data_IF_672172762451
#
_entry.id   IF_672172762451
#
_cell.length_a   1.000
_cell.length_b   1.000
_cell.length_c   1.000
_cell.angle_alpha   90.00
_cell.angle_beta   90.00
_cell.angle_gamma   90.00
#
_symmetry.space_group_name_H-M   'P 1'
#
loop_
_entity.id
_entity.type
_entity.pdbx_description
1 polymer ?
#
# COMPACT_ATOMS: atom_id res chain seq x y z
N UNK A 1 -11.61 -65.71 -1.29
CA UNK A 1 -10.67 -65.28 0.30
C UNK A 1 -9.44 -64.11 -0.95
N UNK A 2 -9.90 -62.25 -0.37
CA UNK A 2 -9.19 -61.40 -0.17
C UNK A 2 -8.31 -61.30 0.94
N UNK A 3 -7.11 -61.46 0.92
CA UNK A 3 -6.04 -60.95 2.23
C UNK A 3 -5.94 -59.59 1.89
N UNK A 4 -6.28 -59.11 2.68
CA UNK A 4 -6.33 -57.73 3.36
C UNK A 4 -4.38 -57.79 4.28
N UNK A 5 -3.54 -57.08 2.56
CA UNK A 5 -2.02 -56.83 3.18
C UNK A 5 -2.23 -55.96 4.52
N UNK A 6 -2.19 -56.08 5.77
CA UNK A 6 -2.18 -55.68 6.57
C UNK A 6 -0.67 -54.02 6.55
N UNK A 7 -1.16 -52.99 6.17
CA UNK A 7 -0.15 -52.07 6.28
C UNK A 7 1.04 -51.98 7.74
N UNK A 8 2.36 -52.28 7.15
CA UNK A 8 3.20 -52.22 8.60
C UNK A 8 3.24 -51.12 9.55
N UNK A 9 2.97 -51.16 10.82
CA UNK A 9 3.41 -50.21 11.43
C UNK A 9 4.42 -49.31 11.85
N UNK A 10 4.36 -47.49 11.94
CA UNK A 10 4.98 -46.99 11.25
C UNK A 10 6.52 -46.66 12.16
N UNK A 11 6.64 -47.96 13.15
CA UNK A 11 7.62 -48.15 13.91
C UNK A 11 8.95 -49.24 13.35
N UNK A 12 8.15 -50.03 12.40
CA UNK A 12 9.43 -50.84 11.73
C UNK A 12 10.17 -50.83 10.81
N UNK A 13 10.02 -49.64 9.94
CA UNK A 13 10.31 -49.35 8.35
C UNK A 13 11.77 -48.68 9.12
N UNK A 14 13.19 -49.13 8.09
CA UNK A 14 14.05 -48.69 8.40
C UNK A 14 14.35 -47.51 7.68
N UNK A 15 15.58 -46.51 7.75
CA UNK A 15 15.51 -45.10 7.69
C UNK A 15 15.58 -44.81 5.96
N UNK A 16 16.02 -45.55 5.08
CA UNK A 16 15.74 -45.92 3.64
C UNK A 16 14.20 -45.90 3.77
N UNK A 17 13.71 -46.96 3.81
CA UNK A 17 11.97 -46.95 3.95
C UNK A 17 11.74 -45.29 4.40
N UNK A 18 11.74 -45.16 5.46
CA UNK A 18 11.30 -43.83 6.45
C UNK A 18 11.65 -42.59 5.04
N UNK A 19 12.29 -42.26 4.53
CA UNK A 19 12.52 -41.82 3.55
C UNK A 19 12.16 -41.90 2.31
N UNK A 20 12.02 -43.28 1.69
CA UNK A 20 11.21 -43.26 0.73
C UNK A 20 9.47 -43.37 0.91
N UNK A 21 9.01 -43.53 1.93
CA UNK A 21 7.76 -43.20 2.83
C UNK A 21 7.17 -41.48 2.57
N UNK A 22 8.04 -40.37 2.88
CA UNK A 22 8.21 -39.50 2.89
C UNK A 22 8.09 -38.75 1.43
N UNK A 23 9.12 -39.59 0.17
CA UNK A 23 9.12 -39.22 -1.04
C UNK A 23 7.57 -38.92 -1.81
N UNK A 24 7.21 -40.17 -1.41
CA UNK A 24 5.83 -41.06 -1.83
C UNK A 24 4.72 -40.37 -1.37
N UNK A 25 5.29 -39.63 -0.30
CA UNK A 25 3.73 -38.74 0.54
C UNK A 25 3.97 -37.32 -0.18
N UNK A 26 5.08 -37.06 -1.04
CA UNK A 26 5.00 -36.03 -1.35
C UNK A 26 5.56 -35.04 -0.48
N UNK A 27 5.63 -34.73 0.75
CA UNK A 27 6.57 -34.42 1.66
C UNK A 27 7.83 -33.26 1.16
N UNK A 28 8.90 -34.24 0.68
CA UNK A 28 10.57 -33.88 0.31
C UNK A 28 9.96 -33.25 -1.11
N UNK A 29 9.17 -33.74 -1.50
CA UNK A 29 8.95 -32.69 -2.86
C UNK A 29 8.37 -31.34 -2.65
N UNK A 30 7.54 -31.16 -2.07
CA UNK A 30 6.96 -29.71 -1.43
C UNK A 30 7.78 -29.21 -0.92
N UNK A 31 8.81 -29.65 0.25
CA UNK A 31 10.00 -28.84 0.75
C UNK A 31 10.82 -28.62 -0.43
N UNK A 32 11.52 -29.18 -1.34
CA UNK A 32 12.20 -29.26 -2.35
C UNK A 32 12.29 -27.67 -3.13
N UNK A 33 9.92 -28.05 -3.70
CA UNK A 33 10.24 -26.88 -4.37
C UNK A 33 9.71 -25.03 -3.69
N UNK A 34 9.67 -25.37 -2.46
CA UNK A 34 9.58 -24.43 -1.73
C UNK A 34 10.71 -23.63 -1.09
N UNK A 35 11.91 -24.70 -1.21
CA UNK A 35 13.67 -24.14 -0.27
C UNK A 35 14.06 -22.94 -1.18
N UNK A 36 14.00 -22.87 -2.24
CA UNK A 36 14.71 -21.83 -2.84
C UNK A 36 13.80 -20.43 -2.75
N UNK A 37 12.41 -20.42 -3.16
CA UNK A 37 12.33 -19.41 -2.26
C UNK A 37 12.02 -19.15 -1.38
N UNK A 38 12.09 -19.72 0.16
CA UNK A 38 12.47 -19.54 1.48
C UNK A 38 13.97 -19.15 1.77
N UNK A 39 15.22 -19.72 0.66
CA UNK A 39 16.24 -19.29 0.60
C UNK A 39 16.54 -18.12 0.56
N UNK A 40 16.12 -17.59 -0.75
CA UNK A 40 15.98 -16.37 -1.48
C UNK A 40 15.24 -15.36 -0.45
N UNK A 41 13.86 -15.70 0.31
CA UNK A 41 13.09 -14.98 1.34
C UNK A 41 14.28 -14.36 2.40
N UNK A 42 15.03 -15.89 3.23
CA UNK A 42 16.00 -15.36 4.13
C UNK A 42 17.03 -14.71 3.58
N UNK A 43 17.67 -14.82 2.44
CA UNK A 43 19.15 -13.83 2.09
C UNK A 43 18.14 -12.53 1.70
N UNK A 44 17.08 -12.22 0.93
CA UNK A 44 17.00 -10.74 0.41
C UNK A 44 16.34 -9.89 1.37
N UNK A 45 15.30 -10.32 2.12
CA UNK A 45 14.24 -9.76 2.94
C UNK A 45 14.64 -9.86 4.74
N UNK A 46 15.14 -11.15 5.12
CA UNK A 46 15.05 -11.55 6.72
C UNK A 46 15.96 -11.28 7.05
N UNK A 47 17.31 -11.23 6.41
CA UNK A 47 18.63 -10.96 6.30
C UNK A 47 19.44 -9.87 6.55
N UNK A 48 18.95 -9.02 5.78
CA UNK A 48 19.34 -7.06 5.55
C UNK A 48 18.13 -6.70 6.70
N UNK A 49 17.04 -7.49 6.82
CA UNK A 49 15.94 -6.34 7.83
C UNK A 49 16.91 -6.76 9.28
N UNK A 50 17.29 -7.87 9.79
CA UNK A 50 18.30 -8.53 10.76
C UNK A 50 19.26 -7.72 11.33
N UNK A 51 20.01 -7.59 10.44
CA UNK A 51 21.18 -7.08 9.96
C UNK A 51 20.92 -5.31 10.43
N UNK A 52 19.82 -4.40 9.69
CA UNK A 52 19.56 -3.13 10.11
C UNK A 52 19.35 -2.92 11.19
N UNK A 53 18.19 -4.29 11.71
CA UNK A 53 18.07 -3.83 13.33
C UNK A 53 19.27 -3.59 14.28
N UNK A 54 20.71 -4.21 13.89
CA UNK A 54 21.72 -3.85 14.41
C UNK A 54 22.14 -2.78 14.69
N UNK A 55 22.09 -1.84 13.67
CA UNK A 55 22.70 -0.18 13.66
C UNK A 55 21.49 0.77 14.46
N UNK A 56 20.76 0.59 14.88
CA UNK A 56 19.51 0.98 15.67
C UNK A 56 20.49 1.63 16.91
N UNK A 57 21.84 0.64 17.57
CA UNK A 57 21.94 0.98 18.65
C UNK A 57 23.36 1.73 18.20
N UNK A 58 23.44 2.37 17.31
CA UNK A 58 24.81 2.65 16.62
C UNK A 58 24.50 3.59 15.94
N UNK A 59 25.35 4.65 16.58
CA UNK A 59 25.59 6.33 15.23
C UNK A 59 26.24 5.34 14.11
N UNK A 60 25.91 5.42 12.94
CA UNK A 60 26.06 4.78 12.08
C UNK A 60 25.81 5.36 10.12
N UNK A 61 26.88 5.39 9.62
CA UNK A 61 26.94 6.59 8.66
C UNK A 61 27.16 5.89 7.37
N UNK A 62 27.51 4.73 7.42
CA UNK A 62 27.37 3.24 6.10
C UNK A 62 29.49 3.06 6.43
N UNK A 63 30.03 3.80 6.54
CA UNK A 63 31.85 3.78 7.16
C UNK A 63 31.78 3.04 8.37
N UNK A 64 31.72 4.01 9.13
CA UNK A 64 31.95 4.35 10.36
C UNK A 64 30.39 3.79 11.77
N UNK A 65 30.55 3.06 12.18
CA UNK A 65 29.64 2.64 13.40
C UNK A 65 29.98 2.90 14.81
N UNK A 66 30.01 3.54 15.70
CA UNK A 66 29.81 4.19 16.98
C UNK A 66 28.82 3.43 17.84
N UNK A 67 28.96 2.52 18.94
CA UNK A 67 28.02 2.35 19.86
C UNK A 67 27.50 3.53 20.46
N UNK A 68 26.28 3.69 20.49
CA UNK A 68 25.78 4.96 21.25
C UNK A 68 24.55 4.94 21.88
N UNK A 69 24.19 3.13 21.94
CA UNK A 69 22.96 2.71 23.33
C UNK A 69 21.75 3.01 22.61
N UNK A 70 20.97 3.32 23.83
CA UNK A 70 19.40 4.05 22.99
C UNK A 70 19.57 5.62 22.83
N UNK A 71 20.47 5.72 22.56
CA UNK A 71 20.96 7.60 22.21
C UNK A 71 19.84 8.01 20.84
N UNK A 72 19.55 6.87 19.88
CA UNK A 72 19.07 6.97 18.92
C UNK A 72 17.31 7.20 19.23
N UNK A 73 16.96 6.57 20.29
CA UNK A 73 15.36 6.46 20.40
C UNK A 73 15.29 7.75 21.49
N UNK A 74 16.34 8.42 22.16
CA UNK A 74 16.09 9.21 22.77
C UNK A 74 15.80 10.87 22.06
N UNK A 75 16.82 10.54 20.77
CA UNK A 75 16.61 11.78 19.68
C UNK A 75 15.79 12.05 18.90
N UNK A 76 15.05 10.33 18.66
CA UNK A 76 13.89 10.31 17.93
C UNK A 76 12.52 11.35 18.61
N UNK A 77 12.43 11.02 19.70
CA UNK A 77 11.77 11.17 20.61
C UNK A 77 11.33 12.57 20.56
N UNK A 78 12.23 13.00 20.82
CA UNK A 78 12.36 14.66 20.39
C UNK A 78 12.33 15.52 19.25
N UNK A 79 12.57 14.49 18.56
CA UNK A 79 12.57 15.08 16.98
C UNK A 79 11.50 15.25 15.93
N UNK A 80 10.94 16.86 16.55
CA UNK A 80 9.37 17.36 16.29
C UNK A 80 9.87 17.06 14.16
N UNK A 81 10.58 17.07 13.37
CA UNK A 81 10.86 16.88 12.13
C UNK A 81 10.06 15.55 12.01
N UNK A 82 10.45 14.61 12.34
CA UNK A 82 9.79 12.97 12.57
C UNK A 82 8.15 13.49 12.75
N UNK A 83 8.02 13.69 14.29
CA UNK A 83 6.90 13.48 14.47
C UNK A 83 6.32 14.20 13.36
N UNK A 84 6.31 15.57 12.99
CA UNK A 84 5.74 16.34 11.78
C UNK A 84 5.39 15.39 10.87
N UNK A 85 6.44 14.37 10.14
CA UNK A 85 6.10 13.68 9.20
C UNK A 85 5.04 12.98 9.82
N UNK A 86 5.09 12.20 10.63
CA UNK A 86 3.98 11.28 11.26
C UNK A 86 2.65 11.78 10.80
N UNK A 87 2.51 13.30 11.58
CA UNK A 87 1.14 13.78 11.47
C UNK A 87 0.75 14.13 9.91
N UNK A 88 2.03 14.33 8.88
CA UNK A 88 1.75 14.79 7.38
C UNK A 88 0.97 13.25 6.35
N UNK A 89 2.07 12.11 7.31
CA UNK A 89 1.43 11.23 6.63
C UNK A 89 0.06 10.57 6.92
N UNK A 90 -0.71 10.53 8.45
CA UNK A 90 -1.47 10.89 8.72
C UNK A 90 -3.24 11.57 7.78
N UNK A 91 -2.58 12.82 7.37
CA UNK A 91 -3.26 13.53 6.79
C UNK A 91 -3.29 13.01 5.42
N UNK A 92 -1.96 12.81 4.91
CA UNK A 92 -1.80 12.18 2.99
C UNK A 92 -2.67 10.92 2.90
N UNK A 93 -2.61 10.07 4.08
CA UNK A 93 -3.21 9.18 4.25
C UNK A 93 -5.11 8.94 4.10
N UNK A 94 -5.49 9.56 4.94
CA UNK A 94 -6.91 10.32 5.57
C UNK A 94 -7.31 10.78 3.95
N UNK A 95 -6.77 11.61 3.53
CA UNK A 95 -7.28 12.17 2.19
C UNK A 95 -7.31 11.34 0.88
N UNK A 96 -6.38 10.59 0.91
CA UNK A 96 -6.00 9.44 0.15
C UNK A 96 -7.14 8.80 0.30
N UNK A 97 -7.36 8.16 1.06
CA UNK A 97 -8.47 7.22 1.82
C UNK A 97 -9.75 7.63 1.24
N UNK A 98 -9.98 8.95 1.30
CA UNK A 98 -11.31 9.75 1.29
C UNK A 98 -11.74 9.77 -0.20
N UNK A 99 -10.73 9.94 -1.07
CA UNK A 99 -10.97 10.09 -2.49
C UNK A 99 -10.87 8.58 -3.12
N UNK A 100 -10.15 7.88 -2.76
CA UNK A 100 -9.82 6.82 -3.54
C UNK A 100 -10.51 5.58 -3.52
N UNK A 101 -10.93 5.32 -2.55
CA UNK A 101 -12.05 4.67 -2.40
C UNK A 101 -13.60 4.03 -2.44
N UNK A 102 -14.17 5.43 -2.82
CA UNK A 102 -15.32 5.93 -3.06
C UNK A 102 -15.22 5.83 -4.95
N UNK A 103 -14.02 6.85 -5.35
CA UNK A 103 -13.84 6.77 -6.80
C UNK A 103 -13.90 5.34 -7.27
N UNK A 104 -12.48 4.27 -6.91
CA UNK A 104 -12.64 2.65 -7.13
C UNK A 104 -14.14 2.23 -6.97
N UNK A 105 -14.68 2.48 -6.24
CA UNK A 105 -16.14 1.84 -5.84
C UNK A 105 -17.12 2.18 -7.30
N UNK A 106 -17.55 3.68 -6.83
CA UNK A 106 -17.83 4.12 -8.27
C UNK A 106 -17.70 3.21 -9.40
N UNK A 107 -16.54 3.36 -9.71
CA UNK A 107 -15.93 2.78 -10.94
C UNK A 107 -16.55 1.16 -11.43
N UNK A 108 -15.92 0.44 -10.06
CA UNK A 108 -16.57 -0.74 -9.84
C UNK A 108 -17.80 -1.47 -9.86
N UNK A 109 -18.73 -0.29 -9.55
CA UNK A 109 -20.16 -0.61 -9.74
C UNK A 109 -20.83 -0.49 -11.07
N UNK A 110 -19.91 0.69 -11.57
CA UNK A 110 -20.13 0.95 -13.36
C UNK A 110 -19.69 0.10 -13.99
N UNK A 111 -18.45 -0.21 -13.93
CA UNK A 111 -17.96 -1.24 -14.98
C UNK A 111 -18.43 -3.17 -14.43
N UNK A 112 -19.10 -3.42 -13.14
CA UNK A 112 -19.61 -4.75 -13.14
C UNK A 112 -20.50 -4.77 -13.83
N UNK A 113 -21.52 -3.76 -14.59
CA UNK A 113 -22.82 -3.86 -15.49
C UNK A 113 -21.86 -4.64 -16.32
N UNK A 114 -22.62 -5.32 -17.35
CA UNK A 114 -22.47 -5.88 -18.94
C UNK A 114 -22.48 -4.52 -19.95
N UNK A 115 -22.16 -3.95 -20.04
CA UNK A 115 -22.07 -2.81 -20.89
C UNK A 115 -20.86 -2.80 -22.14
N UNK A 116 -21.43 -2.16 -23.42
CA UNK A 116 -20.17 -2.43 -24.41
C UNK A 116 -19.73 -1.33 -24.12
N UNK A 117 -18.39 -2.32 -24.14
CA UNK A 117 -16.98 -1.53 -24.23
C UNK A 117 -16.50 -1.42 -22.89
N UNK A 118 -17.19 -1.98 -21.48
CA UNK A 118 -16.16 -2.33 -20.09
C UNK A 118 -15.08 -2.71 -20.18
N UNK A 119 -14.36 -3.80 -20.88
CA UNK A 119 -13.37 -4.01 -20.95
C UNK A 119 -12.39 -3.24 -21.32
N UNK A 120 -12.87 -2.81 -22.33
CA UNK A 120 -11.54 -1.68 -22.69
C UNK A 120 -11.26 -0.28 -21.39
N UNK A 121 -12.90 -0.16 -20.67
CA UNK A 121 -12.61 0.84 -19.77
C UNK A 121 -11.55 0.35 -18.59
N UNK A 122 -12.23 -0.39 -18.21
CA UNK A 122 -11.62 -1.41 -17.16
C UNK A 122 -9.52 -0.90 -17.49
N UNK A 123 -9.66 -1.37 -18.68
CA UNK A 123 -8.15 -1.26 -19.04
C UNK A 123 -7.16 0.02 -19.30
N UNK A 124 -7.72 1.09 -19.43
CA UNK A 124 -7.52 2.37 -19.95
C UNK A 124 -7.70 2.86 -17.92
N UNK A 125 -8.84 2.32 -16.78
CA UNK A 125 -8.96 2.72 -15.06
C UNK A 125 -7.75 1.92 -14.64
N UNK A 126 -7.04 0.82 -15.84
CA UNK A 126 -6.02 0.64 -15.00
C UNK A 126 -4.76 0.58 -15.51
N UNK A 127 -4.70 1.20 -16.24
CA UNK A 127 -3.38 0.93 -16.90
C UNK A 127 -2.36 2.39 -16.42
N UNK A 128 -2.92 3.22 -15.00
CA UNK A 128 -2.02 4.35 -14.69
C UNK A 128 -1.31 3.31 -13.56
N UNK A 129 -1.75 2.20 -13.36
CA UNK A 129 -1.14 1.20 -11.69
C UNK A 129 -0.17 0.43 -12.56
N UNK A 130 0.01 0.44 -13.50
CA UNK A 130 0.61 -0.26 -14.41
C UNK A 130 2.52 0.55 -14.23
N UNK A 131 2.28 1.44 -14.75
CA UNK A 131 3.11 2.89 -14.54
C UNK A 131 4.13 2.50 -12.99
N UNK A 132 4.91 3.14 -13.34
CA UNK A 132 6.01 3.03 -12.45
C UNK A 132 5.90 4.68 -11.68
N UNK A 133 5.13 4.72 -10.33
CA UNK A 133 4.63 5.72 -9.29
C UNK A 133 5.74 6.88 -9.59
N UNK A 134 7.50 7.20 -10.08
CA UNK A 134 8.28 7.87 -9.92
C UNK A 134 8.01 8.52 -12.06
N UNK A 135 7.02 7.60 -13.22
CA UNK A 135 7.20 8.10 -14.46
C UNK A 135 6.18 8.79 -14.02
N UNK A 136 4.99 8.04 -13.44
CA UNK A 136 3.65 8.99 -13.75
C UNK A 136 3.39 10.59 -12.54
N UNK A 137 4.70 10.64 -11.51
CA UNK A 137 5.06 11.55 -10.85
C UNK A 137 5.73 12.69 -11.57
N UNK A 138 6.66 12.53 -12.73
CA UNK A 138 7.40 13.28 -13.54
C UNK A 138 5.98 13.46 -14.49
N UNK A 139 5.23 12.81 -15.09
CA UNK A 139 4.55 13.53 -15.93
C UNK A 139 3.60 14.64 -15.41
N UNK A 140 3.37 14.09 -14.27
CA UNK A 140 2.13 14.98 -13.11
C UNK A 140 2.84 16.19 -12.76
N UNK A 141 4.16 16.21 -12.46
CA UNK A 141 5.18 17.49 -12.05
C UNK A 141 5.01 18.35 -13.46
N UNK A 142 5.19 17.90 -14.56
CA UNK A 142 5.09 19.19 -15.93
C UNK A 142 3.51 19.62 -16.18
N UNK A 143 2.83 18.54 -15.90
CA UNK A 143 1.10 18.63 -15.75
C UNK A 143 0.97 20.18 -14.47
N UNK A 144 1.26 19.87 -14.08
CA UNK A 144 1.44 20.92 -12.61
C UNK A 144 2.11 22.19 -12.20
N UNK A 145 3.01 22.51 -13.59
CA UNK A 145 4.37 23.41 -14.02
C UNK A 145 3.39 24.95 -13.38
N UNK A 146 3.95 25.73 -12.79
CA UNK A 146 2.96 26.96 -12.82
C UNK A 146 3.58 27.71 -14.26
N UNK A 147 4.80 27.60 -14.52
CA UNK A 147 4.88 28.43 -15.72
C UNK A 147 4.22 28.18 -17.26
N UNK A 148 4.21 26.91 -17.65
CA UNK A 148 3.70 26.21 -18.70
C UNK A 148 3.50 24.80 -18.70
N UNK A 149 2.74 24.57 -17.52
CA UNK A 149 1.38 23.62 -17.28
C UNK A 149 0.61 23.40 -18.15
N UNK A 150 -0.10 22.61 -18.64
CA UNK A 150 -1.19 22.25 -19.48
C UNK A 150 -1.96 22.22 -18.51
N UNK A 151 -2.58 22.34 -16.77
CA UNK A 151 -3.43 22.11 -16.18
C UNK A 151 -3.78 23.59 -15.92
N UNK A 152 -2.89 24.47 -15.69
CA UNK A 152 -2.77 26.23 -15.71
C UNK A 152 -3.20 26.58 -17.27
N UNK A 153 -2.39 26.32 -18.29
CA UNK A 153 -3.12 26.61 -18.89
C UNK A 153 -4.59 26.38 -19.93
N UNK A 154 -5.41 24.72 -19.03
CA UNK A 154 -6.60 25.11 -19.66
C UNK A 154 -7.33 25.53 -18.40
N UNK A 155 -7.20 26.03 -17.18
CA UNK A 155 -7.51 26.79 -16.08
C UNK A 155 -7.61 28.49 -16.23
N UNK A 156 -6.94 28.53 -16.85
CA UNK A 156 -6.83 30.05 -17.60
C UNK A 156 -7.46 30.61 -18.80
N UNK A 157 -7.56 29.46 -19.47
CA UNK A 157 -8.10 29.30 -21.16
C UNK A 157 -9.42 29.58 -20.81
N UNK A 158 -10.26 28.69 -19.60
CA UNK A 158 -11.42 28.58 -19.25
C UNK A 158 -12.10 29.65 -18.08
N UNK A 159 -10.63 31.05 -18.09
CA UNK A 159 -11.85 31.34 -16.97
C UNK A 159 -11.94 31.09 -15.70
N UNK A 160 -11.30 30.30 -15.17
CA UNK A 160 -11.56 29.30 -13.86
C UNK A 160 -10.72 30.00 -12.40
N UNK A 161 -9.50 30.58 -13.27
CA UNK A 161 -9.10 31.13 -12.47
C UNK A 161 -7.91 32.56 -12.35
N UNK A 162 -7.79 33.37 -12.23
CA UNK A 162 -6.95 34.97 -12.61
C UNK A 162 -5.62 34.41 -13.12
N UNK A 163 -5.06 33.73 -11.89
CA UNK A 163 -3.56 33.96 -12.33
C UNK A 163 -3.04 32.50 -12.04
N UNK A 164 -2.00 31.95 -12.75
CA UNK A 164 -1.89 30.53 -12.63
C UNK A 164 -1.52 30.11 -10.90
N UNK A 165 -1.53 29.17 -10.79
CA UNK A 165 -1.50 28.41 -9.66
C UNK A 165 -0.22 27.82 -9.03
N UNK A 166 0.32 28.07 -8.23
CA UNK A 166 1.66 27.03 -7.91
C UNK A 166 0.69 25.67 -6.98
N UNK A 167 0.86 24.86 -7.76
CA UNK A 167 0.10 23.50 -7.30
C UNK A 167 1.20 22.55 -6.02
N UNK A 168 2.32 23.09 -6.69
CA UNK A 168 3.38 21.86 -5.67
C UNK A 168 4.58 22.83 -4.70
N UNK A 169 4.34 24.22 -4.90
CA UNK A 169 5.33 25.18 -4.34
C UNK A 169 4.01 25.69 -3.32
N UNK A 170 3.38 25.63 -3.10
CA UNK A 170 2.18 26.80 -2.22
C UNK A 170 2.10 25.09 -1.29
N UNK A 171 2.06 26.01 -0.06
CA UNK A 171 1.63 25.31 1.45
C UNK A 171 0.38 24.68 1.36
N UNK A 172 -0.36 25.57 1.01
CA UNK A 172 -2.23 25.06 0.69
C UNK A 172 -2.28 24.41 -0.40
N UNK A 173 -1.62 24.11 -1.17
CA UNK A 173 -2.33 22.96 -2.56
C UNK A 173 -1.50 21.85 -2.57
N UNK A 174 0.08 22.02 -2.13
CA UNK A 174 0.62 20.60 -2.42
C UNK A 174 0.37 19.75 -2.03
N UNK A 175 -0.11 19.31 -0.49
CA UNK A 175 -0.96 18.16 -0.26
C UNK A 175 -1.76 17.32 -0.76
N UNK A 176 -2.78 18.08 -1.28
CA UNK A 176 -4.11 17.70 -2.08
C UNK A 176 -3.32 17.54 -3.74
N UNK A 177 -2.59 18.16 -4.21
CA UNK A 177 -2.09 18.16 -5.49
C UNK A 177 -1.41 16.28 -5.33
N UNK A 178 -0.65 16.57 -4.46
CA UNK A 178 0.14 14.76 -4.55
C UNK A 178 -0.46 14.01 -4.17
N UNK A 179 -1.97 14.25 -3.53
CA UNK A 179 -3.14 13.04 -3.00
C UNK A 179 -3.47 12.89 -4.44
N UNK A 180 -4.12 13.94 -5.27
CA UNK A 180 -4.71 13.59 -6.55
C UNK A 180 -4.13 12.46 -7.76
N UNK A 181 -2.79 13.10 -7.67
CA UNK A 181 -1.83 12.23 -8.23
C UNK A 181 -1.69 10.53 -8.03
N UNK A 182 -1.74 10.32 -6.66
CA UNK A 182 -1.91 9.17 -5.78
C UNK A 182 -3.04 8.72 -5.72
N UNK A 183 -3.56 8.95 -6.10
CA UNK A 183 -5.27 8.62 -6.45
C UNK A 183 -5.68 8.42 -7.79
N UNK A 184 -5.11 9.13 -8.59
CA UNK A 184 -5.18 8.76 -9.67
C UNK A 184 -4.43 7.51 -10.71
N UNK A 185 -2.94 7.15 -9.79
CA UNK A 185 -2.30 6.70 -10.07
C UNK A 185 -2.86 5.38 -9.42
N UNK A 186 -3.42 5.43 -8.57
CA UNK A 186 -4.00 3.78 -7.38
C UNK A 186 -5.11 3.05 -7.63
N UNK A 187 -6.39 3.88 -7.80
CA UNK A 187 -7.57 3.69 -7.88
C UNK A 187 -7.88 2.17 -8.85
N UNK A 188 -7.18 2.20 -9.51
CA UNK A 188 -7.26 0.85 -10.67
C UNK A 188 -7.24 -0.09 -9.86
N UNK A 189 -6.22 0.07 -9.04
CA UNK A 189 -5.51 -1.55 -8.07
C UNK A 189 -7.07 -1.84 -7.31
N UNK A 190 -7.78 -0.70 -7.03
CA UNK A 190 -8.88 -1.41 -6.04
C UNK A 190 -10.09 -0.97 -6.63
N UNK A 191 -10.20 -0.87 -7.99
CA UNK A 191 -11.32 -0.79 -8.44
C UNK A 191 -11.30 -2.67 -9.05
N UNK A 192 -10.49 -3.24 -9.72
CA UNK A 192 -10.42 -4.29 -9.81
C UNK A 192 -10.81 -5.49 -8.90
N UNK A 193 -10.12 -5.06 -7.39
CA UNK A 193 -10.46 -6.08 -6.63
C UNK A 193 -12.36 -6.33 -6.20
N UNK A 194 -12.96 -4.92 -6.22
CA UNK A 194 -14.13 -4.67 -6.04
C UNK A 194 -15.01 -4.80 -7.19
N UNK A 195 -14.60 -5.03 -8.30
CA UNK A 195 -15.22 -5.62 -9.97
C UNK A 195 -15.23 -6.93 -9.56
N UNK A 196 -14.25 -7.94 -9.02
CA UNK A 196 -13.85 -9.26 -8.53
C UNK A 196 -14.87 -9.71 -7.79
N UNK A 197 -14.85 -8.47 -6.54
CA UNK A 197 -16.10 -8.84 -4.98
C UNK A 197 -16.94 -8.44 -6.13
N UNK A 198 -17.48 -7.80 -6.96
CA UNK A 198 -19.41 -7.84 -7.30
C UNK A 198 -19.73 -8.52 -8.48
N UNK A 199 -18.70 -9.29 -9.39
CA UNK A 199 -19.00 -10.59 -9.60
C UNK A 199 -19.45 -12.25 -9.18
N UNK A 200 -18.96 -11.72 -7.37
CA UNK A 200 -18.97 -13.19 -6.60
C UNK A 200 -20.38 -13.12 -6.01
N UNK A 201 -21.08 -12.36 -5.99
CA UNK A 201 -22.29 -11.97 -6.11
C UNK A 201 -23.33 -12.61 -6.39
N UNK A 202 -24.17 -13.68 -6.13
CA UNK A 202 -25.27 -14.85 -7.07
C UNK A 202 -26.18 -13.55 -7.45
N UNK A 203 -26.56 -13.53 -8.71
CA UNK A 203 -27.34 -12.96 -9.43
C UNK A 203 -28.92 -13.10 -9.03
N UNK A 204 -29.29 -14.22 -8.39
CA UNK A 204 -30.50 -14.38 -7.53
C UNK A 204 -30.66 -13.31 -6.60
N UNK A 205 -29.91 -13.09 -5.69
CA UNK A 205 -30.34 -11.96 -4.98
C UNK A 205 -31.02 -10.46 -5.34
N UNK A 206 -30.40 -10.43 -6.56
CA UNK A 206 -30.77 -8.98 -7.53
C UNK A 206 -31.74 -9.00 -8.24
N UNK A 207 -32.39 -10.54 -8.69
CA UNK A 207 -33.51 -10.76 -8.93
C UNK A 207 -35.20 -10.96 -7.91
N UNK A 208 -34.58 -11.39 -6.44
CA UNK A 208 -35.34 -11.00 -5.70
C UNK A 208 -35.59 -9.87 -5.45
N UNK A 209 -34.43 -9.17 -5.09
CA UNK A 209 -34.91 -7.49 -4.67
C UNK A 209 -35.75 -7.06 -6.04
N UNK A 210 -35.44 -7.21 -7.16
CA UNK A 210 -35.99 -6.68 -8.12
C UNK A 210 -37.44 -6.79 -8.14
N UNK A 211 -37.97 -8.05 -7.90
CA UNK A 211 -39.82 -8.99 -7.54
C UNK A 211 -40.09 -7.86 -6.06
N UNK A 212 -39.37 -7.95 -5.05
CA UNK A 212 -39.64 -7.30 -3.81
C UNK A 212 -39.56 -5.39 -4.13
N UNK A 213 -39.39 -5.09 -5.48
CA UNK A 213 -40.27 -3.51 -6.01
C UNK A 213 -38.88 -2.48 -5.58
N UNK A 214 -37.72 -3.27 -5.39
CA UNK A 214 -36.33 -2.20 -4.90
C UNK A 214 -35.53 -1.54 -6.15
N UNK A 215 -35.57 -0.30 -5.94
CA UNK A 215 -35.11 0.32 -6.94
C UNK A 215 -33.07 0.57 -6.60
N UNK A 216 -32.71 1.17 -7.51
CA UNK A 216 -31.10 0.97 -8.15
C UNK A 216 -30.63 1.46 -6.54
N UNK A 217 -30.96 2.36 -5.95
CA UNK A 217 -29.93 2.63 -4.39
C UNK A 217 -30.11 1.63 -3.50
N UNK A 218 -31.69 1.38 -3.60
CA UNK A 218 -32.18 0.35 -2.71
C UNK A 218 -31.34 -0.76 -2.89
N UNK A 219 -31.11 -1.54 -3.64
CA UNK A 219 -30.33 -2.49 -4.33
C UNK A 219 -29.16 -2.38 -3.94
N UNK A 220 -28.35 -1.49 -4.86
CA UNK A 220 -27.20 -1.05 -3.81
C UNK A 220 -26.10 -1.17 -2.55
N UNK A 221 -27.30 -0.03 -1.42
CA UNK A 221 -27.85 -0.28 0.03
C UNK A 221 -27.92 -1.54 0.83
N UNK A 222 -28.60 -2.59 0.35
CA UNK A 222 -29.32 -3.61 1.27
C UNK A 222 -28.65 -4.39 0.35
N UNK A 223 -28.39 -4.75 -0.95
CA UNK A 223 -27.69 -6.01 -1.06
C UNK A 223 -26.19 -5.86 -1.78
N UNK A 224 -26.05 -4.95 -2.70
CA UNK A 224 -24.82 -5.15 -3.46
C UNK A 224 -23.54 -4.41 -2.19
N UNK A 225 -23.64 -3.23 -1.26
CA UNK A 225 -22.86 -3.08 -0.50
C UNK A 225 -22.75 -4.17 0.57
N UNK A 226 -23.73 -4.66 1.42
CA UNK A 226 -23.48 -5.55 2.55
C UNK A 226 -22.69 -7.01 1.95
N UNK A 227 -23.10 -7.77 0.56
CA UNK A 227 -22.96 -8.13 0.25
C UNK A 227 -21.45 -8.55 -0.36
N UNK A 228 -20.70 -7.13 -0.56
CA UNK A 228 -19.44 -6.58 -0.66
C UNK A 228 -18.43 -6.84 0.18
N UNK A 229 -19.14 -6.29 1.61
CA UNK A 229 -18.02 -6.44 2.62
C UNK A 229 -17.32 -7.14 3.02
N UNK A 230 -16.94 -8.26 2.57
CA UNK A 230 -15.40 -9.19 2.67
C UNK A 230 -14.25 -8.85 1.76
N UNK A 231 -14.62 -8.28 0.63
CA UNK A 231 -14.22 -7.56 -0.36
C UNK A 231 -13.89 -5.84 0.11
N UNK A 232 -14.41 -5.45 0.72
CA UNK A 232 -14.34 -3.79 1.15
C UNK A 232 -13.55 -4.03 2.46
N UNK A 233 -13.25 -4.92 3.17
CA UNK A 233 -12.27 -5.29 4.44
C UNK A 233 -11.27 -5.60 3.64
N UNK A 234 -10.93 -6.16 2.50
CA UNK A 234 -9.59 -6.45 1.93
C UNK A 234 -9.12 -5.41 1.60
N UNK A 235 -9.66 -4.68 0.32
CA UNK A 235 -9.51 -3.65 -0.12
C UNK A 235 -9.11 -2.53 0.86
N UNK A 236 -10.17 -2.00 2.19
CA UNK A 236 -9.71 -1.15 3.16
C UNK A 236 -8.14 -1.64 3.70
N UNK A 237 -7.88 -2.97 4.01
CA UNK A 237 -6.58 -2.88 4.51
C UNK A 237 -5.52 -2.70 3.37
N UNK A 238 -5.59 -3.07 2.80
CA UNK A 238 -4.79 -2.78 1.46
C UNK A 238 -4.23 -1.11 1.53
N UNK A 239 -5.52 -0.49 0.90
CA UNK A 239 -5.49 1.09 1.12
C UNK A 239 -4.83 1.90 2.34
N UNK A 240 -5.00 1.44 3.30
CA UNK A 240 -4.46 1.65 4.27
C UNK A 240 -3.22 1.75 4.76
N UNK A 241 -2.87 0.35 4.33
CA UNK A 241 -1.37 -0.02 4.55
C UNK A 241 -0.60 0.63 3.26
N UNK A 242 -0.64 0.32 2.01
CA UNK A 242 -0.41 1.35 1.15
C UNK A 242 -0.33 2.89 1.17
N UNK A 243 -1.09 3.54 1.66
CA UNK A 243 -1.31 4.78 1.70
C UNK A 243 -0.14 5.30 3.39
N UNK A 244 -0.54 4.53 4.23
CA UNK A 244 0.82 5.18 5.52
C UNK A 244 2.03 4.53 4.70
N UNK A 245 2.75 3.76 3.67
CA UNK A 245 4.34 3.71 3.23
C UNK A 245 4.26 4.58 2.27
N UNK A 246 3.04 4.88 1.65
CA UNK A 246 3.66 5.95 0.54
C UNK A 246 4.39 7.23 0.71
N UNK A 247 6.00 7.28 -0.42
CA UNK A 247 6.84 7.90 -0.43
C UNK A 247 7.05 8.61 -1.82
N UNK A 248 7.33 7.46 -2.80
CA UNK A 248 7.94 7.76 -4.06
C UNK A 248 7.23 9.04 -5.42
N UNK A 249 5.64 8.82 -4.80
CA UNK A 249 5.10 9.68 -5.75
C UNK A 249 5.52 11.40 -5.03
N UNK A 250 5.56 11.60 -3.79
CA UNK A 250 5.47 12.87 -3.14
C UNK A 250 7.24 13.34 -3.26
N UNK A 251 8.02 12.32 -3.21
CA UNK A 251 9.30 12.45 -3.39
C UNK A 251 9.85 13.24 -4.67
N UNK A 252 9.08 12.63 -5.87
CA UNK A 252 9.13 12.99 -7.15
C UNK A 252 8.48 14.59 -7.50
N UNK A 253 7.09 14.91 -6.99
CA UNK A 253 6.35 16.05 -7.03
C UNK A 253 7.04 17.12 -6.28
N UNK A 254 6.87 17.04 -5.13
CA UNK A 254 7.48 17.95 -4.50
C UNK A 254 8.94 17.96 -3.72
N UNK A 255 9.53 16.49 -3.12
CA UNK A 255 10.80 15.90 -2.85
C UNK A 255 10.23 16.36 -0.81
N UNK A 256 8.86 16.20 -0.54
CA UNK A 256 8.53 16.55 0.81
C UNK A 256 8.32 18.17 0.79
N UNK A 257 8.31 18.99 0.40
CA UNK A 257 8.11 20.41 0.47
C UNK A 257 6.66 21.03 -0.09
N UNK A 258 6.59 22.09 0.18
CA UNK A 258 7.22 23.20 0.29
C UNK A 258 7.25 23.48 2.13
N UNK A 259 8.54 23.84 2.41
CA UNK A 259 8.93 24.03 4.12
C UNK A 259 8.65 23.01 4.51
N UNK A 260 8.94 21.27 4.01
CA UNK A 260 8.29 20.11 5.39
C UNK A 260 6.85 19.59 5.07
N UNK A 261 5.71 20.57 4.28
CA UNK A 261 4.66 20.42 3.99
C UNK A 261 4.23 19.33 3.72
N UNK A 262 5.12 18.48 2.85
CA UNK A 262 4.72 17.12 2.26
C UNK A 262 5.35 16.10 2.84
N UNK A 263 6.33 16.21 3.69
CA UNK A 263 7.32 15.55 3.86
C UNK A 263 6.71 14.51 4.90
N UNK A 264 6.15 13.38 4.47
CA UNK A 264 5.91 11.96 5.34
C UNK A 264 6.42 11.13 5.53
N UNK A 265 6.46 10.10 7.00
CA UNK A 265 7.42 9.33 7.75
C UNK A 265 8.28 8.67 7.12
N UNK A 266 7.99 7.46 5.55
CA UNK A 266 8.58 7.14 5.00
C UNK A 266 10.02 7.83 4.04
N UNK A 267 9.25 9.50 3.31
CA UNK A 267 10.34 10.13 2.80
C UNK A 267 11.15 10.87 3.82
N UNK A 268 10.79 11.25 5.06
CA UNK A 268 12.01 11.44 5.87
C UNK A 268 13.12 10.30 6.45
N UNK A 269 12.36 9.14 6.50
CA UNK A 269 13.56 7.77 6.76
C UNK A 269 14.14 7.71 5.65
N UNK A 270 13.42 7.54 4.39
CA UNK A 270 14.79 7.81 3.34
C UNK A 270 15.78 8.85 3.42
N UNK A 271 15.73 9.98 3.22
CA UNK A 271 16.13 10.88 3.40
C UNK A 271 17.66 10.76 4.60
N UNK A 272 17.18 10.39 6.01
CA UNK A 272 18.26 9.73 6.41
C UNK A 272 19.16 8.80 6.05
N UNK A 273 18.71 7.66 5.20
CA UNK A 273 19.32 6.54 4.90
C UNK A 273 20.28 6.66 3.61
N UNK A 274 19.64 7.37 2.72
CA UNK A 274 20.39 7.47 1.42
C UNK A 274 20.57 9.16 1.22
N UNK A 275 20.76 10.03 2.38
CA UNK A 275 20.48 11.45 1.96
C UNK A 275 19.80 12.07 0.98
N UNK A 276 19.91 13.58 1.79
CA UNK A 276 18.39 14.65 1.09
C UNK A 276 19.67 14.96 -0.23
N UNK A 277 18.88 14.94 -1.21
CA UNK A 277 19.74 15.77 -2.18
C UNK A 277 19.52 17.36 -2.75
N UNK A 278 18.41 18.32 -1.66
CA UNK A 278 18.60 19.26 -1.63
C UNK A 278 19.47 19.57 -0.75
N UNK A 279 20.08 18.53 0.05
CA UNK A 279 20.82 19.29 1.52
C UNK A 279 22.04 19.39 0.65
N UNK A 280 22.93 20.94 1.28
CA UNK A 280 24.71 21.24 0.55
C UNK A 280 25.22 20.03 1.48
N UNK A 281 24.88 19.76 2.20
CA UNK A 281 25.93 18.37 3.37
C UNK A 281 25.30 17.07 3.65
N UNK A 282 24.99 16.39 2.78
CA UNK A 282 25.11 15.17 2.52
C UNK A 282 25.56 13.88 3.67
N UNK A 283 24.55 13.56 4.93
CA UNK A 283 25.05 13.04 5.77
C UNK A 283 23.52 11.81 5.81
N UNK A 284 24.77 10.86 5.62
CA UNK A 284 23.87 9.17 6.18
C UNK A 284 24.03 9.07 7.57
N UNK A 285 22.65 9.14 8.06
CA UNK A 285 22.37 8.68 9.30
C UNK A 285 21.50 7.44 9.45
N UNK A 286 22.60 6.29 8.89
CA UNK A 286 21.84 4.64 8.70
C UNK A 286 21.25 4.40 9.85
N UNK A 287 22.21 4.41 10.90
CA UNK A 287 21.40 4.07 12.46
C UNK A 287 20.51 4.73 12.87
N UNK A 288 20.38 6.24 12.80
CA UNK A 288 19.05 6.92 13.35
C UNK A 288 17.79 7.00 12.26
N UNK A 289 18.20 6.62 10.82
CA UNK A 289 17.32 6.29 9.92
C UNK A 289 16.58 4.96 10.08
N UNK A 290 17.38 4.16 10.53
CA UNK A 290 17.20 2.60 11.17
C UNK A 290 16.18 2.83 12.02
N UNK A 291 16.23 2.82 13.30
CA UNK A 291 15.81 3.68 14.30
C UNK A 291 14.11 4.30 14.16
N UNK A 292 14.29 5.12 12.93
CA UNK A 292 12.90 5.79 12.62
C UNK A 292 11.81 4.87 12.09
N UNK A 293 12.57 4.11 11.21
CA UNK A 293 11.60 2.88 10.73
C UNK A 293 11.90 2.20 11.30
N UNK A 294 12.08 1.52 12.38
CA UNK A 294 11.68 0.51 13.64
C UNK A 294 10.16 1.56 13.88
N UNK A 295 10.64 2.75 14.78
CA UNK A 295 9.33 2.98 15.40
C UNK A 295 8.18 3.26 14.09
N UNK A 296 8.24 3.77 12.98
CA UNK A 296 7.59 3.59 12.10
C UNK A 296 6.79 2.53 11.41
N UNK A 297 7.32 1.34 11.50
CA UNK A 297 7.07 -0.08 11.77
C UNK A 297 6.50 -0.53 13.05
N UNK A 298 5.95 0.06 13.87
CA UNK A 298 5.35 -0.10 15.12
C UNK A 298 3.80 0.61 15.42
N UNK A 299 4.22 2.12 14.38
CA UNK A 299 3.03 3.14 14.33
C UNK A 299 2.50 2.37 13.55
N UNK A 300 2.73 1.71 11.71
CA UNK A 300 2.15 1.30 11.31
C UNK A 300 1.52 -0.15 11.40
N UNK A 301 1.83 -0.62 12.33
CA UNK A 301 1.49 -1.88 12.58
C UNK A 301 0.10 -1.85 13.72
N UNK A 302 0.71 -0.98 14.63
CA UNK A 302 -0.82 -0.64 15.42
C UNK A 302 -1.74 0.06 14.55
N UNK A 303 -1.73 0.64 13.68
CA UNK A 303 -2.87 0.89 13.13
C UNK A 303 -3.34 -0.23 12.40
N UNK A 304 -2.32 -0.97 11.75
CA UNK A 304 -3.04 -2.05 11.17
C UNK A 304 -3.64 -3.20 12.10
N UNK A 305 -3.46 -3.16 13.49
CA UNK A 305 -4.27 -4.28 14.56
C UNK A 305 -5.06 -3.59 14.91
N UNK A 306 -5.57 -2.13 15.32
CA UNK A 306 -6.65 -1.64 15.49
C UNK A 306 -7.15 -1.64 14.13
N UNK A 307 -7.01 -1.64 12.90
CA UNK A 307 -7.84 -2.13 11.76
C UNK A 307 -8.16 -3.41 11.90
N UNK A 308 -7.64 -4.61 12.38
CA UNK A 308 -8.16 -5.70 12.52
C UNK A 308 -8.98 -6.17 13.56
N UNK A 309 -8.88 -5.28 14.58
CA UNK A 309 -9.65 -5.29 15.49
C UNK A 309 -10.99 -5.04 15.47
N UNK A 310 -10.89 -3.84 14.32
CA UNK A 310 -12.57 -3.45 14.36
C UNK A 310 -13.08 -4.23 13.00
N UNK A 311 -12.22 -4.67 12.18
CA UNK A 311 -12.92 -5.38 10.71
C UNK A 311 -13.17 -6.78 11.50
N UNK A 312 -13.01 -7.78 12.95
CA UNK A 312 -13.61 -9.08 13.29
C UNK A 312 -14.64 -8.66 13.46
N UNK A 313 -15.28 -7.43 14.28
CA UNK A 313 -16.93 -6.97 14.49
C UNK A 313 -17.24 -7.19 13.52
N UNK A 314 -17.02 -6.91 12.06
CA UNK A 314 -18.00 -6.45 11.06
C UNK A 314 -18.21 -8.56 10.19
N UNK A 315 -17.31 -9.06 11.10
CA UNK A 315 -17.70 -10.31 10.96
C UNK A 315 -18.55 -11.59 10.85
N UNK A 316 -18.96 -10.98 12.54
CA UNK A 316 -20.10 -11.35 13.35
C UNK A 316 -21.57 -10.53 12.85
N UNK A 317 -21.56 -9.64 11.67
CA UNK A 317 -22.73 -9.08 11.08
C UNK A 317 -23.24 -9.61 9.74
N UNK A 318 -22.24 -10.67 9.12
CA UNK A 318 -22.86 -11.23 7.96
C UNK A 318 -22.46 -12.99 8.24
#
# INVERSE_FOLDING_TARGET
>A
MTRTRKMPVRSDLTPLERLRAKVDNGDITVWMMIMPTIVLFCATSLYPFIWIFRYVFYDYNGFNAYPVGLYNFERLFRDAAYWNSVLHTFEYASLKLILILPIALAAAVLLSKTLKGTNLFRVIYFLPTVISSVIYGLIWYFIYSAYNGPLNAALLGLGLVPASVEWLSSAKTAMISVVIVAVWGGFGNYMILLVAGLQSIPEDLYESAKIDGANAWQNFRYVTLPMLGPMLKVVLMLAITSALKDYEVIMVLTGGGPIGRTNVMFLYIYYLIFGDPKSLNMRYQIGYGATAGLISAVVVGAITMVYLWFSRKMDDIY
#
